data_IF_498740669541
#
_entry.id   IF_498740669541
#
_cell.length_a   1.000
_cell.length_b   1.000
_cell.length_c   1.000
_cell.angle_alpha   90.00
_cell.angle_beta   90.00
_cell.angle_gamma   90.00
#
_symmetry.space_group_name_H-M   'P 1'
#
loop_
_entity.id
_entity.type
_entity.pdbx_description
1 polymer ?
#
# COMPACT_ATOMS: atom_id res chain seq x y z
N UNK A 1 14.57 -7.83 6.31
CA UNK A 1 13.64 -6.83 4.94
C UNK A 1 13.01 -5.71 5.79
N UNK A 2 12.84 -4.64 5.13
CA UNK A 2 12.88 -3.45 5.47
C UNK A 2 11.06 -3.40 6.33
N UNK A 3 10.29 -4.50 5.97
CA UNK A 3 9.15 -5.07 6.59
C UNK A 3 9.39 -5.57 7.99
N UNK A 4 10.44 -6.37 7.97
CA UNK A 4 10.73 -6.68 9.79
C UNK A 4 10.94 -6.09 10.69
N UNK A 5 11.83 -4.72 10.08
CA UNK A 5 11.90 -3.87 11.10
C UNK A 5 10.80 -3.04 11.65
N UNK A 6 9.81 -2.44 10.82
CA UNK A 6 8.71 -2.28 10.59
C UNK A 6 7.57 -3.10 11.06
N UNK A 7 7.60 -3.90 11.38
CA UNK A 7 6.99 -5.25 12.07
C UNK A 7 6.90 -4.83 13.45
N UNK A 8 8.35 -4.99 14.01
CA UNK A 8 8.86 -4.72 15.57
C UNK A 8 7.85 -3.12 16.01
N UNK A 9 7.38 -2.22 15.07
CA UNK A 9 7.34 -0.77 15.96
C UNK A 9 5.71 -1.00 16.55
N UNK A 10 6.06 -0.58 17.88
CA UNK A 10 4.49 -0.29 18.26
C UNK A 10 3.87 0.41 17.19
N UNK A 11 2.39 0.21 17.66
CA UNK A 11 1.21 0.43 16.85
C UNK A 11 0.99 2.15 16.52
N UNK A 12 1.66 2.94 17.51
CA UNK A 12 1.93 4.63 17.28
C UNK A 12 3.14 4.96 16.23
N UNK A 13 4.03 4.23 16.52
CA UNK A 13 5.11 4.46 15.62
C UNK A 13 4.88 4.24 14.26
N UNK A 14 4.53 2.71 13.91
CA UNK A 14 3.57 2.07 12.67
C UNK A 14 2.72 3.08 12.51
N UNK A 15 1.91 3.75 12.95
CA UNK A 15 1.20 4.78 12.16
C UNK A 15 1.66 5.96 11.81
N UNK A 16 2.87 6.03 12.48
CA UNK A 16 3.75 7.63 11.99
C UNK A 16 4.01 7.31 11.08
N UNK A 17 4.75 5.97 10.85
CA UNK A 17 5.47 5.83 9.77
C UNK A 17 5.06 5.51 7.99
N UNK A 18 3.56 4.59 8.00
CA UNK A 18 3.07 4.12 6.89
C UNK A 18 1.97 5.06 7.02
N UNK A 19 1.06 5.69 8.05
CA UNK A 19 0.12 6.72 7.89
C UNK A 19 -1.35 5.41 8.07
N UNK A 20 -1.15 4.45 8.28
CA UNK A 20 -2.48 3.12 8.41
C UNK A 20 -2.09 2.40 9.85
N UNK A 21 -3.37 2.26 10.90
CA UNK A 21 -3.29 1.28 11.94
C UNK A 21 -2.49 0.25 11.59
N UNK A 22 -2.02 -0.97 12.23
CA UNK A 22 -1.47 -2.41 12.03
C UNK A 22 -3.06 -2.87 11.40
N UNK A 23 -4.05 -2.97 12.05
CA UNK A 23 -5.17 -3.91 11.95
C UNK A 23 -5.43 -3.32 10.06
N UNK A 24 -5.59 -2.08 9.61
CA UNK A 24 -6.20 -1.67 8.72
C UNK A 24 -5.13 -2.21 7.32
N UNK A 25 -3.85 -2.25 7.86
CA UNK A 25 -2.72 -2.89 7.44
C UNK A 25 -2.78 -4.60 6.93
N UNK A 26 -3.32 -5.07 7.66
CA UNK A 26 -3.75 -6.41 7.95
C UNK A 26 -4.48 -6.90 6.88
N UNK A 27 -5.82 -5.84 6.91
CA UNK A 27 -6.61 -6.02 5.74
C UNK A 27 -6.26 -5.70 4.78
N UNK A 28 -5.95 -4.83 4.34
CA UNK A 28 -4.91 -4.63 2.72
C UNK A 28 -4.52 -5.45 2.07
N UNK A 29 -3.45 -6.28 3.17
CA UNK A 29 -2.85 -6.99 2.62
C UNK A 29 -3.04 -8.37 2.15
N UNK A 30 -4.42 -8.75 3.14
CA UNK A 30 -5.41 -9.74 3.27
C UNK A 30 -5.86 -9.85 1.68
N UNK A 31 -6.38 -8.31 1.18
CA UNK A 31 -7.18 -7.94 -0.16
C UNK A 31 -6.18 -8.30 -0.98
N UNK A 32 -5.27 -7.62 -0.88
CA UNK A 32 -4.08 -7.50 -2.37
C UNK A 32 -3.39 -8.87 -2.19
N UNK A 33 -3.25 -10.23 -1.19
CA UNK A 33 -2.64 -11.73 -1.75
C UNK A 33 -3.83 -12.32 -2.30
N UNK A 34 -5.32 -11.87 -1.99
CA UNK A 34 -6.54 -12.88 -2.98
C UNK A 34 -6.08 -12.25 -4.25
N UNK A 35 -5.70 -11.00 -4.49
CA UNK A 35 -5.70 -10.35 -5.91
C UNK A 35 -4.38 -11.02 -6.75
N UNK A 36 -3.44 -11.08 -5.79
CA UNK A 36 -2.18 -11.60 -6.45
C UNK A 36 -2.41 -13.10 -6.86
N UNK A 37 -3.11 -13.74 -6.01
CA UNK A 37 -2.96 -15.71 -5.92
C UNK A 37 -4.36 -15.25 -7.16
N UNK A 38 -4.98 -14.33 -7.47
CA UNK A 38 -5.67 -14.60 -8.55
C UNK A 38 -5.22 -14.42 -9.90
N UNK A 39 -4.50 -13.44 -9.70
CA UNK A 39 -3.07 -13.08 -10.82
C UNK A 39 -2.78 -14.07 -11.57
N UNK A 40 -1.63 -14.64 -10.37
CA UNK A 40 -0.74 -16.03 -10.76
C UNK A 40 -1.39 -16.88 -11.18
N UNK A 41 -2.68 -16.98 -10.43
CA UNK A 41 -3.68 -18.54 -11.46
C UNK A 41 -3.43 -18.28 -12.80
N UNK A 42 -3.45 -17.32 -13.49
CA UNK A 42 -3.68 -16.67 -14.47
C UNK A 42 -2.34 -16.74 -15.50
N UNK A 43 -1.21 -17.11 -14.81
CA UNK A 43 0.12 -17.06 -15.05
C UNK A 43 0.66 -15.67 -15.12
N UNK A 44 0.21 -14.74 -14.17
CA UNK A 44 1.12 -13.95 -13.54
C UNK A 44 2.41 -13.84 -13.49
N UNK A 45 3.70 -12.82 -13.64
CA UNK A 45 4.30 -12.94 -13.88
C UNK A 45 4.96 -12.73 -11.88
N UNK A 46 6.28 -13.38 -11.15
CA UNK A 46 6.17 -13.46 -9.89
C UNK A 46 6.71 -12.16 -9.75
N UNK A 47 6.39 -11.41 -8.86
CA UNK A 47 6.91 -9.97 -8.48
C UNK A 47 8.32 -10.51 -7.44
N UNK A 48 9.26 -8.99 -7.44
CA UNK A 48 10.52 -9.09 -6.53
C UNK A 48 10.36 -9.47 -5.33
N UNK A 49 9.40 -8.35 -5.24
CA UNK A 49 8.93 -8.06 -3.78
C UNK A 49 7.44 -8.94 -3.13
N UNK A 50 7.63 -9.23 -1.83
CA UNK A 50 6.45 -10.08 -1.37
C UNK A 50 5.15 -8.46 -1.22
N UNK A 51 3.81 -8.99 -1.13
CA UNK A 51 2.97 -8.30 -0.94
C UNK A 51 2.89 -6.84 0.16
N UNK A 52 3.75 -7.77 1.31
CA UNK A 52 3.59 -6.73 2.10
C UNK A 52 4.51 -5.58 2.14
N UNK A 53 5.56 -5.99 1.30
CA UNK A 53 6.70 -5.05 1.05
C UNK A 53 6.18 -3.51 -0.08
N UNK A 54 5.42 -4.28 -0.42
CA UNK A 54 4.86 -3.96 -1.77
C UNK A 54 3.89 -2.83 -1.38
N UNK A 55 3.11 -3.63 -0.53
CA UNK A 55 2.31 -2.49 0.29
C UNK A 55 2.64 -1.66 1.29
N UNK A 56 3.95 -1.34 1.98
CA UNK A 56 5.11 -1.03 2.91
C UNK A 56 5.30 0.30 1.74
N UNK A 57 5.77 -0.03 0.72
CA UNK A 57 6.76 0.66 -0.52
C UNK A 57 5.71 2.20 -0.96
N UNK A 58 4.12 1.44 -1.55
CA UNK A 58 3.06 2.33 -1.68
C UNK A 58 2.51 3.07 -0.55
N UNK A 59 2.69 3.06 0.51
CA UNK A 59 2.86 4.25 1.57
C UNK A 59 3.13 4.65 2.15
N UNK A 60 4.64 3.97 2.11
CA UNK A 60 6.10 5.38 2.34
C UNK A 60 5.59 6.49 0.75
N UNK A 61 5.57 6.08 -0.30
CA UNK A 61 5.31 6.44 -1.44
C UNK A 61 4.06 8.01 -1.40
N UNK A 62 3.23 7.40 -0.86
CA UNK A 62 1.85 8.59 -0.86
C UNK A 62 2.16 9.63 0.27
N UNK A 63 3.33 8.87 1.33
CA UNK A 63 3.43 9.87 2.66
C UNK A 63 4.49 10.46 2.14
N UNK A 64 5.36 10.37 1.21
CA UNK A 64 6.62 11.41 1.03
C UNK A 64 6.59 11.81 0.01
N UNK A 65 5.42 11.42 -0.98
CA UNK A 65 5.61 11.70 -2.59
C UNK A 65 7.21 11.45 -2.75
N UNK A 66 7.81 10.65 -2.78
CA UNK A 66 9.54 10.74 -3.16
C UNK A 66 9.04 10.07 -4.60
N UNK A 67 10.31 10.57 -5.42
CA UNK A 67 10.45 9.76 -6.75
C UNK A 67 10.58 8.53 -6.94
N UNK A 68 9.79 7.75 -7.89
CA UNK A 68 9.74 6.44 -7.95
C UNK A 68 11.32 5.47 -8.81
N UNK A 69 11.97 6.92 -8.99
CA UNK A 69 13.26 6.50 -8.94
C UNK A 69 14.17 5.86 -7.49
N UNK A 70 14.30 7.20 -6.66
CA UNK A 70 14.49 6.85 -5.16
C UNK A 70 13.79 5.55 -4.48
N UNK A 71 12.18 5.49 -4.48
CA UNK A 71 12.17 4.57 -4.13
C UNK A 71 12.10 2.83 -5.08
N UNK A 72 12.46 2.82 -6.14
CA UNK A 72 13.30 1.90 -6.88
C UNK A 72 14.27 1.68 -6.01
N UNK A 73 15.05 2.62 -5.82
CA UNK A 73 16.59 1.94 -5.45
C UNK A 73 16.76 1.64 -4.13
N UNK A 74 15.70 2.42 -3.26
CA UNK A 74 15.43 1.95 -1.44
C UNK A 74 14.82 0.45 -1.63
N UNK A 75 14.23 -0.05 -2.62
CA UNK A 75 13.93 -1.56 -2.18
C UNK A 75 14.26 -2.81 -3.58
N UNK A 76 15.46 -2.27 -3.87
CA UNK A 76 15.96 -2.59 -5.23
C UNK A 76 15.39 -3.43 -6.44
N UNK A 77 14.27 -2.43 -6.70
CA UNK A 77 13.47 -2.75 -7.93
C UNK A 77 13.60 -1.72 -9.18
N UNK A 78 13.04 -2.05 -10.39
CA UNK A 78 13.03 -0.88 -10.80
C UNK A 78 11.64 0.24 -11.21
N UNK A 79 12.05 1.61 -11.85
CA UNK A 79 11.35 2.65 -11.48
C UNK A 79 10.27 2.11 -12.36
N UNK A 80 9.88 1.43 -13.22
CA UNK A 80 8.69 0.94 -13.84
C UNK A 80 8.32 0.14 -13.42
N UNK A 81 8.53 -0.97 -12.14
CA UNK A 81 7.97 -1.49 -11.38
C UNK A 81 7.64 -0.94 -9.99
N UNK A 82 8.31 -0.59 -9.41
CA UNK A 82 7.62 0.89 -8.56
C UNK A 82 6.45 1.53 -8.67
N UNK A 83 5.88 2.14 -10.11
CA UNK A 83 5.50 2.65 -10.20
C UNK A 83 3.99 1.90 -11.04
N UNK A 84 4.65 0.60 -11.58
CA UNK A 84 3.27 -0.41 -11.51
C UNK A 84 2.70 -1.22 -10.31
N UNK A 85 3.94 -0.92 -9.20
CA UNK A 85 3.26 -1.27 -7.79
C UNK A 85 1.90 -0.59 -7.18
N UNK A 86 2.82 0.55 -7.48
CA UNK A 86 1.65 1.75 -7.19
C UNK A 86 0.50 1.67 -7.85
N UNK A 87 0.63 1.80 -9.30
CA UNK A 87 -0.96 1.32 -9.52
C UNK A 87 -2.19 0.45 -9.34
N UNK A 88 -0.91 -0.51 -9.54
CA UNK A 88 -1.88 -2.59 -9.15
C UNK A 88 -2.36 -2.19 -7.62
N UNK A 89 -1.89 -1.35 -6.41
CA UNK A 89 -2.39 -1.24 -5.38
C UNK A 89 -3.54 -0.53 -5.11
N UNK A 90 -3.26 0.74 -5.78
CA UNK A 90 -4.35 1.69 -5.76
C UNK A 90 -5.33 1.29 -6.84
N UNK A 91 -5.89 0.45 -7.59
CA UNK A 91 -6.55 -0.12 -8.47
C UNK A 91 -7.42 -1.51 -7.61
N UNK A 92 -6.67 -1.93 -6.81
CA UNK A 92 -7.00 -3.40 -6.12
C UNK A 92 -7.90 -1.99 -4.85
N UNK A 93 -7.16 -1.88 -4.24
CA UNK A 93 -8.09 -1.07 -3.15
C UNK A 93 -8.76 -0.47 -3.84
N UNK A 94 -9.21 0.31 -4.56
CA UNK A 94 -10.03 1.03 -4.67
C UNK A 94 -11.76 0.46 -5.12
N UNK A 95 -11.47 -0.94 -5.26
CA UNK A 95 -12.08 -1.38 -5.92
C UNK A 95 -13.25 -2.07 -4.51
N UNK A 96 -12.15 -2.00 -3.56
CA UNK A 96 -12.83 -2.61 -2.26
C UNK A 96 -13.85 -0.93 -1.95
N UNK A 97 -15.33 -1.24 -1.51
CA UNK A 97 -15.85 -0.56 -0.88
C UNK A 97 -15.46 0.41 0.28
N UNK A 98 -15.07 -0.29 1.08
CA UNK A 98 -13.96 0.21 2.76
C UNK A 98 -12.65 0.63 2.51
N UNK A 99 -12.08 1.10 1.19
CA UNK A 99 -11.35 1.83 0.93
C UNK A 99 -10.88 3.18 -0.16
N UNK A 100 -12.57 3.06 -1.12
CA UNK A 100 -12.83 4.03 -2.40
C UNK A 100 -13.08 5.41 -0.88
N UNK A 101 -12.38 6.32 -1.36
CA UNK A 101 -12.96 7.61 -0.70
C UNK A 101 -14.36 8.10 -1.16
N UNK A 102 -14.96 8.27 0.19
CA UNK A 102 -16.51 8.60 -0.16
C UNK A 102 -16.46 9.75 -1.30
N UNK A 103 -17.39 10.13 -1.91
CA UNK A 103 -17.26 10.75 -2.54
C UNK A 103 -17.41 12.29 -1.94
N UNK A 104 -17.01 13.43 -2.63
CA UNK A 104 -16.48 14.96 -2.23
C UNK A 104 -17.87 15.38 -1.08
N UNK A 105 -18.84 15.06 -1.67
CA UNK A 105 -20.13 15.59 -0.57
C UNK A 105 -20.01 15.13 0.74
N UNK A 106 -19.22 13.92 1.23
CA UNK A 106 -19.33 12.92 2.43
C UNK A 106 -17.90 13.06 3.21
N UNK A 107 -16.88 13.46 2.34
CA UNK A 107 -15.78 14.18 3.09
C UNK A 107 -15.72 15.72 3.52
N UNK A 108 -16.44 16.80 3.09
CA UNK A 108 -16.82 17.61 3.85
C UNK A 108 -17.75 17.98 5.10
N UNK A 109 -18.90 16.74 4.77
CA UNK A 109 -19.49 16.26 6.58
C UNK A 109 -18.22 16.30 7.73
N UNK A 110 -17.36 15.73 7.49
CA UNK A 110 -16.90 15.10 8.36
C UNK A 110 -15.69 16.06 9.12
N UNK A 111 -15.01 17.57 8.03
CA UNK A 111 -14.46 18.88 8.56
C UNK A 111 -15.49 19.72 9.55
N UNK A 112 -16.82 19.76 9.41
CA UNK A 112 -17.75 20.66 10.45
C UNK A 112 -18.25 19.69 12.11
N UNK A 113 -17.62 18.51 12.04
CA UNK A 113 -18.68 17.90 13.24
C UNK A 113 -16.94 17.77 14.13
N UNK A 114 -16.17 19.29 14.36
CA UNK A 114 -15.48 19.03 15.95
C UNK A 114 -16.12 20.16 16.90
#
# INVERSE_FOLDING_TARGET
MKFDQSKELKDEKFRRLTGVRKGTFSKMVDILRKADDLNKSKGGRKNKLNVEEQLLMVLEYLREYRTYFHIGQNYGISESSACKAVKWVEDTLVKYQNFALPGRKALMKSEYEL
#
